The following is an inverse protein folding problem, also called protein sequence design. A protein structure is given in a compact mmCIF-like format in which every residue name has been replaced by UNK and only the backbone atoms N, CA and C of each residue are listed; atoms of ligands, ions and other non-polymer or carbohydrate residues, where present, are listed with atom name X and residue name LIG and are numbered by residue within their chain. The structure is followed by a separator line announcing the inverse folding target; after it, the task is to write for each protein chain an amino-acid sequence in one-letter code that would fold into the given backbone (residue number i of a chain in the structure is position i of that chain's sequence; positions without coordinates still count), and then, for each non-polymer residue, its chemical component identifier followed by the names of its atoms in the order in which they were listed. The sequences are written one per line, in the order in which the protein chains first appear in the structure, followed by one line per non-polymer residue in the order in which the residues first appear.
data_IF_003653892629
#
_entry.id   IF_003653892629
#
_cell.length_a   1.000
_cell.length_b   1.000
_cell.length_c   1.000
_cell.angle_alpha   90.00
_cell.angle_beta   90.00
_cell.angle_gamma   90.00
#
_symmetry.space_group_name_H-M   'P 1'
#
loop_
_entity.id
_entity.type
_entity.pdbx_description
1 polymer ?
#
# COMPACT_ATOMS: atom_id res chain seq x y z
N UNK A 1 31.74 -8.28 -3.32
CA UNK A 1 30.71 -9.23 -2.98
C UNK A 1 29.07 -8.93 -3.67
N UNK A 2 29.10 -10.52 -4.02
CA UNK A 2 28.17 -10.92 -4.59
C UNK A 2 26.65 -10.56 -3.78
N UNK A 3 26.43 -10.69 -2.65
CA UNK A 3 25.11 -10.38 -1.73
C UNK A 3 25.23 -8.59 -2.06
N UNK A 4 25.74 -8.23 -2.34
CA UNK A 4 25.49 -6.13 -2.34
C UNK A 4 24.87 -6.20 -3.93
N UNK A 5 25.13 -7.46 -4.43
CA UNK A 5 24.86 -7.04 -6.19
C UNK A 5 22.98 -7.23 -6.04
N UNK A 6 22.67 -6.06 -6.89
CA UNK A 6 20.91 -5.93 -7.30
C UNK A 6 20.36 -5.19 -6.03
N UNK A 7 20.43 -5.11 -4.58
CA UNK A 7 20.43 -4.69 -3.56
C UNK A 7 19.68 -3.23 -3.86
N UNK A 8 18.65 -2.80 -3.17
CA UNK A 8 17.76 -1.20 -3.71
C UNK A 8 18.89 -0.03 -2.74
N UNK A 9 19.33 0.83 -3.38
CA UNK A 9 19.59 2.11 -2.78
C UNK A 9 19.46 2.30 -1.41
N UNK A 10 18.27 2.75 -1.21
CA UNK A 10 17.51 2.65 0.25
C UNK A 10 18.23 1.52 0.97
N UNK A 11 17.78 0.36 0.79
CA UNK A 11 18.38 -0.74 1.53
C UNK A 11 19.85 -0.38 2.22
N UNK A 12 20.87 0.00 1.23
CA UNK A 12 22.04 0.24 1.54
C UNK A 12 22.20 1.45 2.18
N UNK A 13 20.96 2.43 2.14
CA UNK A 13 21.47 3.38 2.56
C UNK A 13 21.09 3.11 4.46
N UNK A 14 19.76 2.55 4.35
CA UNK A 14 19.80 1.86 5.77
C UNK A 14 20.95 0.88 6.32
N UNK A 15 21.71 0.38 5.89
CA UNK A 15 22.52 -0.53 6.34
C UNK A 15 23.82 0.60 6.82
N UNK A 16 24.12 1.59 6.21
CA UNK A 16 24.89 2.64 5.89
C UNK A 16 24.75 3.24 7.44
N UNK A 17 23.24 4.25 7.86
CA UNK A 17 23.18 4.48 9.01
C UNK A 17 23.20 3.42 9.84
N UNK A 18 23.04 2.61 10.09
CA UNK A 18 23.27 1.67 11.22
C UNK A 18 24.62 1.46 11.33
N UNK A 19 25.02 0.98 10.64
CA UNK A 19 26.71 0.88 10.40
C UNK A 19 27.22 2.55 10.69
N UNK A 20 27.07 3.33 11.26
CA UNK A 20 26.98 4.96 11.09
C UNK A 20 28.00 5.45 10.24
N UNK A 21 27.85 5.20 9.12
CA UNK A 21 28.68 5.65 8.03
C UNK A 21 27.71 6.52 6.98
N UNK A 22 28.21 7.72 6.69
CA UNK A 22 28.00 9.15 6.01
C UNK A 22 27.95 8.65 4.59
N UNK A 23 26.01 8.72 4.43
CA UNK A 23 25.68 8.94 2.95
C UNK A 23 25.33 9.86 2.42
N UNK A 24 25.68 10.18 1.35
CA UNK A 24 25.32 11.84 0.86
C UNK A 24 24.37 10.96 -0.50
N UNK A 25 22.81 11.81 -0.17
CA UNK A 25 21.59 11.89 -1.70
C UNK A 25 22.46 12.08 -2.94
N UNK A 26 23.35 12.16 -3.23
CA UNK A 26 24.35 12.42 -4.32
C UNK A 26 25.45 11.04 -4.97
N UNK A 27 25.70 10.34 -3.71
CA UNK A 27 26.62 8.73 -3.59
C UNK A 27 25.46 8.07 -4.83
N UNK A 28 26.68 7.49 -5.31
CA UNK A 28 25.97 6.16 -6.63
C UNK A 28 25.93 5.05 -5.63
N UNK A 29 25.14 4.08 -5.90
CA UNK A 29 25.23 2.57 -5.11
C UNK A 29 26.40 1.86 -5.54
N UNK A 30 27.13 1.92 -6.43
CA UNK A 30 28.56 1.59 -6.41
C UNK A 30 29.39 2.03 -5.08
N UNK A 31 29.23 3.77 -5.19
CA UNK A 31 29.76 4.39 -3.97
C UNK A 31 29.68 4.03 -2.63
N UNK A 32 28.21 3.74 -2.54
CA UNK A 32 28.11 3.14 -1.61
C UNK A 32 28.46 1.96 -1.03
N UNK A 33 28.53 1.00 -1.77
CA UNK A 33 28.88 -0.64 -1.94
C UNK A 33 30.55 -0.61 -1.42
N UNK A 34 31.08 0.26 -2.21
CA UNK A 34 32.47 1.02 -1.81
C UNK A 34 32.97 1.42 -0.23
N UNK A 35 31.83 2.05 0.24
CA UNK A 35 32.39 2.57 1.35
C UNK A 35 31.58 1.25 2.23
N UNK A 36 30.67 0.61 1.96
CA UNK A 36 30.83 -0.60 3.11
C UNK A 36 31.97 -1.77 3.50
N UNK A 37 32.35 -1.73 2.14
CA UNK A 37 33.65 -2.89 1.78
C UNK A 37 34.91 -2.18 2.21
N UNK A 38 35.00 -0.99 2.15
CA UNK A 38 36.14 -0.35 2.79
C UNK A 38 36.44 0.50 3.92
N UNK A 39 34.74 -0.17 5.25
CA UNK A 39 35.23 -0.29 5.97
C UNK A 39 36.14 -0.86 7.02
N UNK A 40 36.91 0.14 8.03
CA UNK A 40 37.72 -0.55 9.22
C UNK A 40 37.26 -1.94 9.95
N UNK A 41 36.17 -1.73 10.16
CA UNK A 41 35.23 -2.52 10.71
C UNK A 41 34.52 -3.72 10.27
N UNK A 42 34.96 -3.69 8.66
CA UNK A 42 33.58 -4.26 7.42
C UNK A 42 33.38 -6.27 8.05
N UNK A 43 32.75 -6.53 8.53
CA UNK A 43 32.80 -7.80 8.81
C UNK A 43 31.42 -8.23 7.65
N UNK A 44 31.87 -9.29 6.87
CA UNK A 44 31.15 -10.06 5.82
C UNK A 44 29.75 -10.70 5.96
N UNK A 45 30.18 -11.29 7.07
CA UNK A 45 28.70 -12.01 7.76
C UNK A 45 27.72 -11.23 8.69
N UNK A 46 28.21 -10.43 9.46
CA UNK A 46 27.23 -9.48 9.87
C UNK A 46 26.96 -8.19 8.95
N UNK A 47 27.39 -7.82 8.08
CA UNK A 47 26.88 -6.88 7.24
C UNK A 47 25.81 -7.70 6.09
N UNK A 48 26.00 -9.23 6.14
CA UNK A 48 25.07 -9.56 5.04
C UNK A 48 23.95 -9.89 6.23
N UNK A 49 23.76 -10.53 7.00
CA UNK A 49 22.58 -10.70 7.84
C UNK A 49 21.60 -9.69 8.09
N UNK A 50 22.10 -8.45 8.55
CA UNK A 50 22.02 -7.17 8.73
C UNK A 50 20.97 -6.64 7.45
N UNK A 51 22.21 -6.54 6.31
CA UNK A 51 20.90 -6.27 5.11
C UNK A 51 19.81 -6.89 4.99
N UNK A 52 19.84 -8.73 5.06
CA UNK A 52 18.90 -9.68 5.09
C UNK A 52 17.84 -9.10 5.91
N UNK A 53 17.95 -8.65 7.20
CA UNK A 53 16.40 -8.30 8.22
C UNK A 53 16.00 -6.85 7.65
N UNK A 54 16.72 -5.77 7.09
CA UNK A 54 16.74 -4.71 6.52
C UNK A 54 15.57 -5.13 5.13
N UNK A 55 15.85 -5.85 4.16
CA UNK A 55 15.24 -5.90 3.09
C UNK A 55 13.92 -6.78 3.62
N UNK A 56 13.72 -7.85 4.55
CA UNK A 56 13.44 -8.41 5.49
C UNK A 56 11.85 -7.44 5.85
N UNK A 57 12.47 -6.52 6.73
CA UNK A 57 11.15 -5.72 7.15
C UNK A 57 10.94 -5.35 6.16
N UNK A 58 11.36 -4.41 5.18
CA UNK A 58 10.25 -3.63 4.04
C UNK A 58 9.42 -4.58 3.72
N UNK A 59 9.75 -5.30 3.39
CA UNK A 59 8.59 -6.72 2.76
C UNK A 59 7.47 -6.69 3.42
N UNK A 60 7.98 -6.67 5.07
CA UNK A 60 6.84 -7.00 5.85
C UNK A 60 6.12 -5.95 5.96
N UNK A 61 6.73 -4.52 5.95
CA UNK A 61 5.82 -3.66 6.13
C UNK A 61 4.87 -3.56 5.14
N UNK A 62 5.32 -3.34 3.86
CA UNK A 62 4.47 -3.69 2.76
C UNK A 62 3.36 -4.54 2.46
N UNK A 63 3.38 -5.66 2.70
CA UNK A 63 2.23 -6.95 2.78
C UNK A 63 1.86 -6.53 4.09
N UNK A 64 2.28 -5.55 4.88
CA UNK A 64 1.00 -5.19 6.18
C UNK A 64 0.06 -4.08 5.98
N UNK A 65 0.95 -3.48 5.13
CA UNK A 65 0.08 -1.93 4.46
C UNK A 65 -1.42 -2.83 3.51
N UNK A 66 -0.78 -3.48 2.95
CA UNK A 66 -1.17 -3.97 1.86
C UNK A 66 -2.43 -4.98 2.35
N UNK A 67 -2.63 -5.82 3.74
CA UNK A 67 -3.29 -6.08 3.75
C UNK A 67 -4.60 -5.19 5.15
N UNK A 68 -4.03 -3.79 5.49
CA UNK A 68 -4.87 -3.00 5.95
C UNK A 68 -5.57 -2.33 5.27
N UNK A 69 -5.26 -2.11 4.07
CA UNK A 69 -5.89 -1.78 2.96
C UNK A 69 -7.25 -2.59 2.61
N UNK A 70 -6.74 -3.78 2.61
CA UNK A 70 -7.71 -4.78 1.94
C UNK A 70 -9.22 -5.19 3.01
N UNK A 71 -8.54 -5.07 4.00
CA UNK A 71 -9.41 -5.32 5.90
C UNK A 71 -10.54 -3.67 5.60
N UNK A 72 -9.82 -2.70 5.29
CA UNK A 72 -10.72 -1.50 5.25
C UNK A 72 -11.82 -1.54 4.49
N UNK A 73 -11.28 -1.75 2.63
CA UNK A 73 -12.13 -2.01 1.89
C UNK A 73 -12.98 -2.89 2.02
N UNK A 74 -13.01 -4.20 2.67
CA UNK A 74 -13.92 -5.36 3.24
C UNK A 74 -15.25 -4.88 4.30
N UNK A 75 -14.37 -3.92 5.21
CA UNK A 75 -15.12 -3.04 6.12
C UNK A 75 -15.96 -2.33 5.52
N UNK A 76 -15.91 -1.48 4.41
CA UNK A 76 -16.18 -0.03 3.96
C UNK A 76 -17.73 -1.46 3.39
N UNK A 77 -17.36 -2.56 2.38
CA UNK A 77 -18.37 -2.91 1.86
C UNK A 77 -19.72 -3.76 2.48
N UNK A 78 -19.04 -3.98 3.75
CA UNK A 78 -19.90 -4.75 4.28
C UNK A 78 -21.15 -4.18 5.37
N UNK A 79 -20.61 -2.58 5.50
CA UNK A 79 -21.17 -1.59 5.75
C UNK A 79 -22.24 -0.99 4.73
N UNK A 80 -21.74 -1.00 3.46
CA UNK A 80 -22.54 -0.93 2.82
C UNK A 80 -24.23 -1.96 2.28
N UNK A 81 -23.52 -2.73 2.71
CA UNK A 81 -24.60 -4.54 2.28
C UNK A 81 -25.71 -4.22 3.50
N UNK A 82 -25.01 -3.89 5.05
CA UNK A 82 -26.07 -3.57 6.02
C UNK A 82 -26.87 -2.53 5.93
N UNK A 83 -26.56 -1.33 5.34
CA UNK A 83 -27.32 -0.11 5.01
C UNK A 83 -27.99 -0.15 3.56
N UNK A 84 -28.22 -1.23 2.96
CA UNK A 84 -28.80 -1.76 2.07
C UNK A 84 -30.38 -2.01 2.68
N UNK A 85 -31.54 -1.36 2.14
CA UNK A 85 -32.79 -1.92 3.16
C UNK A 85 -33.06 -3.57 2.64
N UNK A 86 -33.06 -4.52 3.63
CA UNK A 86 -32.84 -5.98 3.27
C UNK A 86 -34.42 -5.48 1.93
N UNK A 87 -34.52 -6.32 1.20
CA UNK A 87 -35.79 -7.23 0.31
C UNK A 87 -35.70 -8.30 1.19
N UNK A 88 -35.99 -8.61 2.43
CA UNK A 88 -36.17 -9.72 2.70
C UNK A 88 -37.42 -10.29 2.24
N UNK A 89 -36.75 -11.59 1.13
CA UNK A 89 -37.56 -12.62 0.71
C UNK A 89 -37.34 -13.92 2.43
N UNK A 90 -38.41 -13.57 2.81
CA UNK A 90 -38.61 -15.09 4.04
C UNK A 90 -39.84 -15.38 3.01
N UNK A 91 -39.25 -16.48 2.64
CA UNK A 91 -40.61 -18.23 2.88
C UNK A 91 -41.78 -17.84 2.83
N UNK A 92 -42.53 -18.07 1.73
CA UNK A 92 -43.71 -19.10 1.22
C UNK A 92 -43.70 -20.00 0.29
N UNK A 93 -44.11 -20.92 0.45
CA UNK A 93 -44.26 -22.30 -0.71
C UNK A 93 -45.69 -21.84 -1.84
N UNK A 94 -45.20 -22.79 -2.93
CA UNK A 94 -46.42 -22.42 -3.66
C UNK A 94 -47.29 -22.05 -4.49
N UNK A 95 -46.40 -21.67 -5.87
CA UNK A 95 -47.83 -20.68 -6.63
C UNK A 95 -47.52 -19.31 -7.34
N UNK A 96 -47.35 -19.08 -8.53
CA UNK A 96 -47.26 -17.97 -9.46
C UNK A 96 -46.66 -17.13 -9.36
N UNK A 97 -45.81 -17.06 -10.56
CA UNK A 97 -44.87 -16.09 -10.69
C UNK A 97 -45.49 -14.55 -10.99
N UNK A 98 -44.78 -13.41 -10.12
CA UNK A 98 -44.77 -12.23 -10.38
C UNK A 98 -43.80 -12.15 -11.55
N UNK A 99 -44.47 -11.13 -12.52
CA UNK A 99 -43.60 -10.26 -13.60
C UNK A 99 -43.14 -9.10 -12.54
N UNK A 100 -41.28 -9.42 -12.11
CA UNK A 100 -40.91 -8.05 -11.74
C UNK A 100 -41.04 -6.57 -12.86
N UNK A 101 -41.91 -5.66 -13.10
CA UNK A 101 -41.88 -4.43 -13.54
C UNK A 101 -40.65 -3.53 -12.66
N UNK A 102 -39.86 -3.38 -13.16
CA UNK A 102 -39.07 -2.44 -12.97
C UNK A 102 -39.15 -1.37 -13.43
N UNK A 103 -39.84 -1.03 -12.28
CA UNK A 103 -40.28 0.99 -12.58
C UNK A 103 -38.97 1.48 -12.27
N UNK A 104 -38.57 2.02 -13.36
CA UNK A 104 -37.16 2.87 -12.93
C UNK A 104 -37.64 4.33 -12.53
N UNK A 105 -37.29 4.24 -10.78
CA UNK A 105 -37.44 5.17 -10.50
C UNK A 105 -36.18 6.64 -10.81
N UNK A 106 -36.59 7.52 -11.65
CA UNK A 106 -35.69 8.89 -11.63
C UNK A 106 -35.42 8.84 -11.07
N UNK A 107 -33.79 8.84 -10.55
CA UNK A 107 -33.97 9.73 -9.28
C UNK A 107 -33.14 11.03 -10.15
N UNK A 108 -33.49 12.13 -9.33
CA UNK A 108 -33.78 13.48 -9.92
C UNK A 108 -32.18 14.05 -9.35
N UNK A 109 -31.67 14.60 -9.47
CA UNK A 109 -30.14 15.59 -9.16
C UNK A 109 -30.65 16.48 -8.65
N UNK A 110 -30.80 16.50 -6.94
CA UNK A 110 -31.16 17.69 -6.09
C UNK A 110 -29.78 17.97 -5.60
N UNK A 111 -29.12 18.73 -6.12
CA UNK A 111 -27.67 19.87 -6.14
C UNK A 111 -27.90 20.74 -4.98
N UNK A 112 -27.77 20.53 -3.61
CA UNK A 112 -27.05 21.08 -2.46
C UNK A 112 -26.37 21.09 -2.10
N UNK A 113 -25.00 20.80 -1.73
CA UNK A 113 -24.21 21.23 -0.63
C UNK A 113 -24.32 20.68 1.12
N UNK A 114 -23.25 20.21 1.28
CA UNK A 114 -21.83 20.22 1.46
C UNK A 114 -21.34 19.16 2.32
N UNK A 115 -20.08 18.55 1.54
CA UNK A 115 -19.06 18.60 2.65
C UNK A 115 -18.34 17.14 2.90
N UNK A 116 -18.29 15.83 2.12
CA UNK A 116 -17.52 14.86 1.83
C UNK A 116 -17.25 14.53 1.09
N UNK A 117 -17.42 14.64 -0.34
CA UNK A 117 -16.42 14.63 -1.44
C UNK A 117 -15.18 15.16 -1.71
N UNK A 118 -14.78 16.70 -1.59
CA UNK A 118 -13.93 16.68 -1.55
C UNK A 118 -12.22 16.24 -0.81
N UNK A 119 -12.73 15.47 0.40
CA UNK A 119 -11.58 15.07 1.26
C UNK A 119 -11.37 13.90 0.74
N UNK A 120 -12.67 13.47 0.43
CA UNK A 120 -12.05 12.08 -0.05
C UNK A 120 -11.51 11.53 -1.28
N UNK A 121 -11.69 12.77 -2.28
CA UNK A 121 -11.08 12.71 -3.48
C UNK A 121 -9.81 13.41 -3.55
N UNK A 122 -9.23 14.21 -2.63
CA UNK A 122 -8.07 14.51 -2.27
C UNK A 122 -7.04 13.62 -1.59
N UNK A 123 -7.83 12.82 -0.62
CA UNK A 123 -7.36 11.57 -0.01
C UNK A 123 -6.55 10.36 -1.50
N UNK A 124 -7.52 9.81 -2.38
CA UNK A 124 -6.99 9.12 -2.84
C UNK A 124 -6.30 9.38 -4.04
N UNK A 125 -6.45 11.06 -4.46
CA UNK A 125 -5.46 11.58 -5.32
C UNK A 125 -3.86 11.71 -4.96
N UNK A 126 -3.95 11.82 -3.56
CA UNK A 126 -2.76 12.32 -3.04
C UNK A 126 -1.98 10.83 -3.19
N UNK A 127 -2.62 9.94 -2.29
CA UNK A 127 -2.54 8.11 -2.27
C UNK A 127 -2.22 8.01 -3.81
N UNK A 128 -2.59 8.53 -5.02
CA UNK A 128 -2.41 7.88 -5.94
C UNK A 128 -0.76 8.46 -6.64
N UNK A 129 -0.82 9.81 -6.00
CA UNK A 129 0.88 10.34 -6.31
C UNK A 129 1.65 9.86 -5.32
N UNK A 130 1.71 9.27 -3.85
CA UNK A 130 2.12 9.07 -3.15
C UNK A 130 2.54 7.37 -3.87
N UNK A 131 2.10 7.13 -4.64
CA UNK A 131 1.93 5.10 -5.23
C UNK A 131 2.58 5.48 -6.64
N UNK A 132 2.38 6.55 -7.15
CA UNK A 132 3.22 6.65 -8.52
C UNK A 132 4.60 7.44 -8.44
N UNK A 133 5.05 7.92 -6.98
CA UNK A 133 6.19 8.37 -6.73
C UNK A 133 7.49 7.37 -6.22
N UNK A 134 6.12 5.75 -5.37
CA UNK A 134 7.39 5.11 -4.76
C UNK A 134 7.30 4.20 -6.09
N UNK A 135 6.80 4.24 -7.04
CA UNK A 135 6.45 2.82 -8.19
C UNK A 135 7.36 3.38 -9.14
N UNK A 136 8.16 4.44 -9.29
CA UNK A 136 8.60 5.37 -10.26
C UNK A 136 10.24 4.92 -10.27
N UNK A 137 10.57 3.94 -11.59
CA UNK A 137 12.00 3.33 -10.98
C UNK A 137 12.99 4.41 -11.32
N UNK A 138 14.27 4.50 -10.41
CA UNK A 138 15.31 5.41 -10.89
C UNK A 138 16.01 4.03 -10.80
#
# INVERSE_FOLDING_TARGET
MAYLAGVKKEDLRSLCEDLRLTVTSKMSIIAIRDLIINDTNYDEEFTREHLKSIIQNRKSDYEQRMKEIESERAFELEKLQLSQPQQSTTAHGLGEKPTIEIKSLKCKPQEDDIGLSDTVLTATHLFLKFLKKILSPI
#
